data_IF_572477495020
#
_entry.id   IF_572477495020
#
_cell.length_a   1.000
_cell.length_b   1.000
_cell.length_c   1.000
_cell.angle_alpha   90.00
_cell.angle_beta   90.00
_cell.angle_gamma   90.00
#
_symmetry.space_group_name_H-M   'P 1'
#
loop_
_entity.id
_entity.type
_entity.pdbx_description
1 polymer ?
#
# COMPACT_ATOMS: atom_id res chain seq x y z
N UNK A 1 -12.35 -16.49 15.15
CA UNK A 1 -10.55 -15.82 14.39
C UNK A 1 -10.95 -15.67 13.22
N UNK A 2 -10.71 -14.38 13.30
CA UNK A 2 -10.48 -13.56 11.51
C UNK A 2 -9.33 -14.67 11.01
N UNK A 3 -9.47 -15.09 9.76
CA UNK A 3 -8.75 -15.97 8.85
C UNK A 3 -8.20 -15.22 8.07
N UNK A 4 -6.97 -15.67 7.44
CA UNK A 4 -6.23 -14.53 6.89
C UNK A 4 -6.38 -14.21 6.15
N UNK A 5 -7.20 -14.84 5.32
CA UNK A 5 -8.15 -14.69 3.92
C UNK A 5 -8.99 -13.12 4.07
N UNK A 6 -9.73 -13.50 5.01
CA UNK A 6 -10.89 -12.29 5.74
C UNK A 6 -10.21 -11.03 5.72
N UNK A 7 -8.46 -11.15 6.78
CA UNK A 7 -7.61 -9.98 7.07
C UNK A 7 -7.20 -9.47 5.55
N UNK A 8 -7.19 -10.23 4.50
CA UNK A 8 -6.39 -9.94 3.13
C UNK A 8 -7.47 -9.13 2.28
N UNK A 9 -9.03 -9.64 2.48
CA UNK A 9 -10.11 -9.31 1.53
C UNK A 9 -10.43 -8.07 2.04
N UNK A 10 -10.32 -7.48 3.89
CA UNK A 10 -10.87 -6.20 4.58
C UNK A 10 -9.43 -5.22 3.71
N UNK A 11 -8.30 -5.44 3.87
CA UNK A 11 -6.96 -4.60 3.87
C UNK A 11 -6.85 -4.11 1.82
N UNK A 12 -7.50 -5.20 1.33
CA UNK A 12 -7.69 -4.83 0.26
C UNK A 12 -8.83 -4.03 -0.20
N UNK A 13 -10.25 -4.08 0.10
CA UNK A 13 -11.29 -3.49 0.24
C UNK A 13 -10.63 -1.80 0.66
N UNK A 14 -10.03 -1.57 2.06
CA UNK A 14 -9.61 -0.28 2.35
C UNK A 14 -8.61 0.36 1.42
N UNK A 15 -7.91 -0.55 0.73
CA UNK A 15 -7.29 -0.02 0.02
C UNK A 15 -7.69 0.65 -1.30
N UNK A 16 -8.99 0.25 -1.65
CA UNK A 16 -10.01 0.52 -2.39
C UNK A 16 -10.82 2.27 -2.47
N UNK A 17 -10.81 2.16 -1.43
CA UNK A 17 -11.64 3.01 -0.69
C UNK A 17 -11.29 3.91 -0.02
N UNK A 18 -10.57 5.16 -0.35
CA UNK A 18 -9.67 6.17 0.15
C UNK A 18 -10.06 6.94 -0.01
N UNK A 19 -9.93 8.16 0.72
CA UNK A 19 -10.49 9.42 0.80
C UNK A 19 -9.85 10.26 -0.19
N UNK A 20 -8.53 10.37 -0.59
CA UNK A 20 -8.04 10.55 -1.47
C UNK A 20 -7.60 9.43 -3.07
N UNK A 21 -8.05 10.27 -4.23
CA UNK A 21 -8.14 8.97 -5.48
C UNK A 21 -6.80 8.54 -5.47
N UNK A 22 -5.65 9.97 -5.33
CA UNK A 22 -4.12 9.21 -5.64
C UNK A 22 -3.87 8.16 -4.63
N UNK A 23 -4.21 8.15 -3.73
CA UNK A 23 -3.87 7.52 -2.51
C UNK A 23 -4.83 5.78 -2.69
N UNK A 24 -5.57 6.24 -3.24
CA UNK A 24 -6.86 5.07 -4.02
C UNK A 24 -6.42 4.08 -5.09
N UNK A 25 -5.57 5.06 -5.92
CA UNK A 25 -4.66 4.08 -7.11
C UNK A 25 -3.40 3.56 -6.57
N UNK A 26 -2.65 4.58 -5.62
CA UNK A 26 -1.23 3.96 -5.25
C UNK A 26 -1.86 2.45 -4.51
N UNK A 27 -2.39 2.68 -3.32
CA UNK A 27 -2.48 1.53 -2.73
C UNK A 27 -3.50 0.35 -3.07
N UNK A 28 -4.13 0.77 -3.76
CA UNK A 28 -5.20 0.21 -4.33
C UNK A 28 -4.61 -1.04 -5.66
N UNK A 29 -3.88 -0.51 -6.67
CA UNK A 29 -2.82 -0.65 -7.96
C UNK A 29 -2.39 -2.09 -7.05
N UNK A 30 -1.32 -1.51 -6.11
CA UNK A 30 -0.71 -2.50 -5.03
C UNK A 30 -1.23 -3.62 -4.64
N UNK A 31 -2.42 -3.63 -3.23
CA UNK A 31 -3.53 -4.41 -3.12
C UNK A 31 -3.80 -5.62 -4.20
N UNK A 32 -4.24 -5.14 -5.45
CA UNK A 32 -4.79 -5.88 -6.11
C UNK A 32 -3.71 -7.13 -6.78
N UNK A 33 -2.55 -6.75 -6.62
CA UNK A 33 -1.66 -7.68 -6.96
C UNK A 33 -0.80 -8.49 -6.13
N UNK A 34 -0.27 -7.79 -5.22
CA UNK A 34 -0.06 -8.17 -4.06
C UNK A 34 -0.35 -8.76 -2.85
N UNK A 35 -1.61 -8.23 -2.26
CA UNK A 35 -2.53 -8.71 -1.04
C UNK A 35 -2.23 -10.18 -1.00
N UNK A 36 -2.08 -10.88 -2.16
CA UNK A 36 -2.39 -12.79 -2.13
C UNK A 36 -1.26 -13.19 -1.68
N UNK A 37 0.01 -12.42 -2.23
CA UNK A 37 1.41 -13.15 -1.99
C UNK A 37 2.24 -12.47 -1.20
N UNK A 38 1.18 -11.80 -0.36
CA UNK A 38 2.37 -11.17 1.25
C UNK A 38 2.26 -12.53 2.17
N UNK A 39 3.23 -12.34 2.55
CA UNK A 39 3.29 -13.50 3.89
C UNK A 39 2.30 -13.06 4.89
N UNK A 40 2.31 -14.23 5.88
CA UNK A 40 0.97 -13.59 7.19
C UNK A 40 2.16 -12.15 7.96
N UNK A 41 3.04 -12.50 7.90
CA UNK A 41 4.15 -11.28 8.91
C UNK A 41 3.85 -9.40 8.02
N UNK A 42 4.08 -9.87 6.26
CA UNK A 42 3.80 -8.44 5.93
C UNK A 42 2.45 -8.67 5.85
N UNK A 43 1.40 -9.28 5.71
CA UNK A 43 0.22 -8.67 5.98
C UNK A 43 0.10 -7.92 6.90
N UNK A 44 0.70 -7.63 7.95
CA UNK A 44 0.20 -7.04 9.55
C UNK A 44 1.65 -5.85 9.39
N UNK A 45 1.72 -5.73 8.69
CA UNK A 45 2.88 -4.97 7.89
C UNK A 45 2.67 -3.66 7.21
N UNK A 46 1.42 -4.31 6.32
CA UNK A 46 0.51 -3.86 5.06
C UNK A 46 -0.49 -2.96 5.99
N UNK A 47 -1.23 -3.85 6.96
CA UNK A 47 -2.15 -3.41 7.58
C UNK A 47 -1.64 -2.09 8.74
N UNK A 48 -0.60 -1.84 8.80
CA UNK A 48 -0.59 -0.52 9.68
C UNK A 48 -0.04 0.51 8.66
N UNK A 49 0.57 0.26 7.32
CA UNK A 49 0.29 1.43 6.53
C UNK A 49 -0.85 1.52 6.13
N UNK A 50 -1.65 0.51 5.64
CA UNK A 50 -3.46 0.76 5.25
C UNK A 50 -4.22 1.10 6.43
N UNK A 51 -3.34 1.20 7.53
CA UNK A 51 -4.40 2.13 8.67
C UNK A 51 -3.58 3.63 8.95
N UNK A 52 -2.30 3.77 7.82
CA UNK A 52 -1.79 5.21 8.13
C UNK A 52 -3.07 6.14 7.09
N UNK A 53 -3.33 7.76 7.87
CA UNK A 53 -4.10 8.54 6.87
C UNK A 53 -3.82 9.22 5.86
N UNK A 54 -3.53 9.36 4.43
CA UNK A 54 -4.03 9.53 3.34
C UNK A 54 -2.96 10.30 3.47
N UNK A 55 -3.09 11.94 4.32
CA UNK A 55 -2.40 12.85 4.17
C UNK A 55 -0.78 12.58 5.01
N UNK A 56 -0.78 11.46 5.79
CA UNK A 56 0.63 11.18 6.37
C UNK A 56 1.34 10.22 5.69
N UNK A 57 0.30 9.12 4.44
CA UNK A 57 1.31 8.25 3.89
C UNK A 57 2.00 9.01 2.63
N UNK A 58 0.68 10.22 2.45
CA UNK A 58 1.29 11.30 1.13
C UNK A 58 2.52 11.54 1.15
N UNK A 59 2.73 12.19 2.82
CA UNK A 59 4.31 12.78 3.17
C UNK A 59 5.14 11.46 2.99
N UNK A 60 5.04 11.05 3.76
CA UNK A 60 5.81 9.38 3.15
C UNK A 60 6.78 9.32 1.81
N UNK A 61 5.61 8.96 0.83
CA UNK A 61 5.69 8.64 -0.56
C UNK A 61 6.21 9.93 -1.56
N UNK A 62 6.22 11.21 -0.93
CA UNK A 62 6.70 12.45 -1.79
C UNK A 62 8.01 12.93 -0.97
N UNK A 63 8.30 12.03 0.40
CA UNK A 63 9.62 12.47 0.84
C UNK A 63 9.47 13.35 1.45
N UNK A 64 8.29 13.89 1.81
CA UNK A 64 8.36 15.10 3.13
C UNK A 64 8.61 15.08 4.13
N UNK A 65 8.13 13.61 4.68
CA UNK A 65 8.31 13.22 5.86
C UNK A 65 9.60 11.72 5.77
N UNK A 66 9.75 11.36 6.90
CA UNK A 66 10.71 10.43 7.09
C UNK A 66 9.36 9.44 7.34
N UNK A 67 9.80 7.80 6.88
CA UNK A 67 8.48 6.70 7.05
C UNK A 67 9.26 6.41 8.81
N UNK A 68 8.16 6.28 9.96
CA UNK A 68 8.61 6.04 11.11
C UNK A 68 9.30 4.93 11.31
N UNK A 69 10.11 4.24 12.21
CA UNK A 69 10.44 3.02 12.87
C UNK A 69 9.18 1.73 12.80
N UNK A 70 7.77 2.48 13.00
CA UNK A 70 6.64 1.68 13.40
C UNK A 70 5.88 1.21 11.62
N UNK A 71 6.76 1.67 10.99
CA UNK A 71 6.35 1.26 9.68
C UNK A 71 7.53 0.09 8.86
N UNK A 72 7.09 -0.77 8.23
CA UNK A 72 8.34 -1.08 7.42
C UNK A 72 8.58 -0.37 6.18
N UNK A 73 9.77 0.45 5.66
CA UNK A 73 10.33 1.21 4.85
C UNK A 73 10.39 0.53 3.26
N UNK A 74 10.69 -0.87 3.71
CA UNK A 74 10.99 -1.58 2.45
C UNK A 74 9.20 -1.97 1.48
N UNK A 75 8.18 -2.28 2.10
CA UNK A 75 7.26 -2.32 2.07
C UNK A 75 6.88 -1.01 1.62
N UNK A 76 6.74 0.07 2.37
CA UNK A 76 6.16 1.02 1.79
C UNK A 76 6.75 1.85 0.29
N UNK A 77 8.47 1.53 0.42
CA UNK A 77 8.82 1.85 -0.84
C UNK A 77 9.29 1.02 -2.00
N UNK A 78 8.48 -0.43 -1.55
CA UNK A 78 7.93 -1.14 -2.96
C UNK A 78 6.31 -1.12 -3.37
N UNK A 79 5.72 -0.32 -2.52
CA UNK A 79 4.27 0.28 -3.20
C UNK A 79 4.75 1.26 -3.93
N UNK A 80 5.68 2.01 -3.69
CA UNK A 80 6.06 3.24 -4.33
C UNK A 80 6.61 3.07 -5.92
N UNK A 81 7.63 2.30 -5.74
CA UNK A 81 8.09 1.03 -6.89
C UNK A 81 7.11 0.63 -7.88
N UNK A 82 6.74 -0.25 -7.31
CA UNK A 82 5.11 -0.88 -8.13
C UNK A 82 4.58 -0.01 -9.17
N UNK A 83 4.16 1.59 -8.55
CA UNK A 83 3.46 2.02 -9.26
C UNK A 83 4.20 2.86 -10.04
N UNK A 84 5.55 3.40 -10.16
CA UNK A 84 6.58 3.86 -10.92
C UNK A 84 6.96 2.79 -12.09
N UNK A 85 6.92 1.94 -11.77
CA UNK A 85 6.57 1.13 -12.58
C UNK A 85 5.54 0.66 -14.07
N UNK A 86 4.33 0.56 -13.16
CA UNK A 86 3.07 0.99 -13.73
C UNK A 86 3.02 2.15 -15.05
N UNK A 87 3.45 3.17 -14.31
CA UNK A 87 2.98 3.82 -14.91
C UNK A 87 4.54 4.20 -15.68
N UNK A 88 5.63 3.82 -15.90
CA UNK A 88 6.30 3.54 -17.05
C UNK A 88 6.11 2.72 -17.67
N UNK A 89 5.16 1.65 -17.77
CA UNK A 89 4.90 0.51 -18.59
C UNK A 89 3.42 1.15 -19.34
N UNK A 90 2.83 2.52 -19.35
CA UNK A 90 1.73 3.01 -19.90
C UNK A 90 2.25 3.76 -20.72
N UNK A 91 3.68 4.66 -20.43
CA UNK A 91 3.74 5.56 -21.72
C UNK A 91 5.22 5.08 -21.93
N UNK A 92 5.54 3.87 -22.14
CA UNK A 92 6.78 3.03 -22.79
C UNK A 92 6.06 3.01 -24.29
N UNK A 93 4.93 3.16 -24.72
CA UNK A 93 3.99 2.93 -26.11
C UNK A 93 3.98 4.02 -26.86
#
# INVERSE_FOLDING_TARGET
MDTLLEKRKRLLYRSLHRGCKEMDIILGNFALHHIYLLSNEDVDEYEKVVNTSDYQLYKYITGEELIPECLDRNLVRNIVDFNESIVKLKFSK
#
